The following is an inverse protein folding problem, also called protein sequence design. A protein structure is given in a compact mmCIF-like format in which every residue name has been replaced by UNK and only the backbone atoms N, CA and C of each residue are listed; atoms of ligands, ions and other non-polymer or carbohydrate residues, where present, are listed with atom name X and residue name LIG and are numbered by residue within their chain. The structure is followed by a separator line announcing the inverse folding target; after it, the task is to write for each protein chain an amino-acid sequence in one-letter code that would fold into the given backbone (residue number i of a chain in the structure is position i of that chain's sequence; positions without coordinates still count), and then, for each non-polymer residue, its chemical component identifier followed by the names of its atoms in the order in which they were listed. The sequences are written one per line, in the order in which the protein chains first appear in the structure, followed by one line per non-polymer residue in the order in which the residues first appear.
data_IF_170322260376
#
_entry.id   IF_170322260376
#
_cell.length_a   1.000
_cell.length_b   1.000
_cell.length_c   1.000
_cell.angle_alpha   90.00
_cell.angle_beta   90.00
_cell.angle_gamma   90.00
#
_symmetry.space_group_name_H-M   'P 1'
#
loop_
_entity.id
_entity.type
_entity.pdbx_description
1 polymer ?
#
# COMPACT_ATOMS: atom_id res chain seq x y z
N UNK A 1 -6.52 -18.78 16.83
CA UNK A 1 -6.01 -19.51 18.04
C UNK A 1 -6.85 -20.18 18.89
N UNK A 2 -6.72 -21.37 19.20
CA UNK A 2 -7.59 -22.19 20.22
C UNK A 2 -8.02 -21.98 21.30
N UNK A 3 -9.41 -21.68 22.12
CA UNK A 3 -9.90 -20.51 23.18
C UNK A 3 -8.97 -21.45 24.69
N UNK A 4 -9.29 -22.75 24.56
CA UNK A 4 -8.39 -22.85 25.80
C UNK A 4 -6.80 -22.80 26.08
N UNK A 5 -6.33 -23.19 24.46
CA UNK A 5 -4.76 -22.07 24.85
C UNK A 5 -4.82 -21.17 25.12
N UNK A 6 -5.70 -19.81 24.77
CA UNK A 6 -5.37 -18.15 24.92
C UNK A 6 -6.11 -17.95 26.41
N UNK A 7 -6.75 -19.45 27.04
CA UNK A 7 -7.03 -19.16 28.36
C UNK A 7 -5.97 -19.60 29.33
N UNK A 8 -5.35 -20.68 29.04
CA UNK A 8 -4.13 -21.17 29.36
C UNK A 8 -3.16 -20.28 30.12
N UNK A 9 -3.06 -19.49 28.72
CA UNK A 9 -1.69 -18.72 28.82
C UNK A 9 -2.09 -17.06 28.89
N UNK A 10 -3.16 -16.54 29.20
CA UNK A 10 -3.40 -15.21 29.77
C UNK A 10 -3.74 -14.32 28.30
N UNK A 11 -3.78 -15.15 27.18
CA UNK A 11 -3.62 -14.86 26.17
C UNK A 11 -4.97 -14.43 25.11
N UNK A 12 -6.01 -14.06 26.03
CA UNK A 12 -7.36 -13.66 25.74
C UNK A 12 -7.88 -12.70 24.84
N UNK A 13 -6.51 -11.62 24.89
CA UNK A 13 -6.72 -10.16 24.52
C UNK A 13 -5.18 -10.16 23.60
N UNK A 14 -5.75 -8.94 22.54
CA UNK A 14 -4.42 -8.88 21.61
C UNK A 14 -3.41 -8.06 22.69
N UNK A 15 -2.35 -8.34 22.51
CA UNK A 15 -1.26 -7.41 23.19
C UNK A 15 -1.68 -5.93 22.40
N UNK A 16 -1.29 -4.48 23.46
CA UNK A 16 -1.43 -3.21 23.01
C UNK A 16 -0.10 -3.24 22.13
N UNK A 17 0.18 -3.45 21.28
CA UNK A 17 1.46 -3.13 20.34
C UNK A 17 1.68 -1.42 20.47
N UNK A 18 0.78 -0.58 21.06
CA UNK A 18 1.41 0.70 20.89
C UNK A 18 1.84 1.48 21.91
N UNK A 19 1.23 0.35 22.96
CA UNK A 19 2.46 0.45 24.43
C UNK A 19 3.47 -0.48 24.45
N UNK A 20 4.10 -1.15 23.24
CA UNK A 20 4.92 -2.32 23.25
C UNK A 20 4.47 -3.50 24.25
N UNK A 21 3.32 -3.82 24.52
CA UNK A 21 2.81 -4.58 25.64
C UNK A 21 3.51 -6.25 24.86
N UNK A 22 4.20 -6.92 25.63
CA UNK A 22 3.96 -8.64 25.23
C UNK A 22 3.38 -9.09 25.77
N UNK A 23 2.40 -10.03 25.20
CA UNK A 23 2.14 -11.49 25.78
C UNK A 23 2.15 -12.66 25.93
N UNK A 24 2.46 -14.28 26.37
CA UNK A 24 2.23 -14.98 25.58
C UNK A 24 2.43 -15.39 24.25
N UNK A 25 0.84 -14.88 23.33
CA UNK A 25 0.77 -15.10 22.48
C UNK A 25 1.60 -14.29 21.07
N UNK A 26 2.68 -13.13 22.00
CA UNK A 26 3.71 -12.57 21.33
C UNK A 26 4.91 -13.31 20.45
N UNK A 27 5.03 -14.04 21.03
CA UNK A 27 6.16 -14.93 20.64
C UNK A 27 5.95 -16.55 21.15
N UNK A 28 4.90 -17.05 21.04
CA UNK A 28 4.20 -18.00 20.61
C UNK A 28 2.57 -18.34 20.15
N UNK A 29 2.47 -19.64 19.46
CA UNK A 29 1.48 -19.61 18.91
C UNK A 29 0.67 -20.67 18.63
N UNK A 30 -0.73 -21.30 18.95
CA UNK A 30 -1.18 -22.28 18.66
C UNK A 30 -2.27 -22.40 17.43
N UNK A 31 -1.92 -22.89 16.38
CA UNK A 31 -2.73 -23.16 15.50
C UNK A 31 -3.12 -24.37 14.45
N UNK A 32 -3.73 -24.64 13.83
CA UNK A 32 -4.29 -26.12 13.03
C UNK A 32 -3.11 -26.02 11.35
N UNK A 33 -2.69 -25.35 11.31
CA UNK A 33 -1.98 -24.72 9.78
C UNK A 33 -1.13 -26.04 9.76
N UNK A 34 -0.52 -25.69 8.73
CA UNK A 34 0.60 -26.78 8.02
C UNK A 34 1.89 -27.01 9.06
N UNK A 35 2.43 -25.74 9.29
CA UNK A 35 3.73 -25.62 10.34
C UNK A 35 3.52 -25.40 11.64
N UNK A 36 3.93 -25.09 12.50
CA UNK A 36 4.13 -25.16 14.01
C UNK A 36 5.54 -23.93 14.07
N UNK A 37 5.04 -23.50 14.96
CA UNK A 37 6.16 -21.91 15.88
C UNK A 37 6.58 -22.58 16.45
N UNK A 38 8.50 -22.44 15.94
CA UNK A 38 9.51 -22.88 16.87
C UNK A 38 10.04 -21.66 17.89
N UNK A 39 9.95 -20.36 17.13
CA UNK A 39 10.34 -19.38 18.01
C UNK A 39 10.29 -17.97 17.38
N UNK A 40 9.99 -17.17 17.54
CA UNK A 40 9.83 -15.69 17.22
C UNK A 40 10.47 -15.01 18.51
N UNK A 41 11.24 -13.96 17.18
CA UNK A 41 12.26 -13.11 18.00
C UNK A 41 11.86 -11.70 17.03
N UNK A 42 10.77 -10.60 17.83
CA UNK A 42 10.37 -9.95 17.23
C UNK A 42 11.29 -8.94 16.54
N UNK A 43 11.27 -8.58 15.22
CA UNK A 43 12.11 -7.34 14.46
C UNK A 43 13.58 -8.40 13.84
N UNK A 44 13.77 -9.69 14.30
CA UNK A 44 14.58 -10.49 13.56
C UNK A 44 14.22 -11.65 12.93
N UNK A 45 13.60 -12.55 13.73
CA UNK A 45 13.89 -14.07 12.96
C UNK A 45 12.50 -14.78 13.51
N UNK A 46 11.62 -15.74 12.48
CA UNK A 46 10.84 -16.33 12.96
C UNK A 46 11.33 -17.84 12.35
N UNK A 47 11.18 -18.94 13.51
CA UNK A 47 11.72 -20.05 12.74
C UNK A 47 10.07 -20.62 12.67
N UNK A 48 9.74 -21.55 11.72
CA UNK A 48 8.76 -22.98 11.73
C UNK A 48 9.02 -24.02 11.10
N UNK A 49 8.48 -24.82 11.79
CA UNK A 49 8.53 -26.46 11.08
C UNK A 49 7.44 -27.24 11.08
N UNK A 50 6.90 -27.77 10.04
CA UNK A 50 6.28 -28.85 9.53
C UNK A 50 5.66 -29.05 10.70
N UNK A 51 3.98 -29.23 10.62
CA UNK A 51 3.17 -29.68 11.37
C UNK A 51 3.08 -31.29 10.75
N UNK A 52 3.56 -32.25 11.72
CA UNK A 52 3.38 -33.75 11.50
C UNK A 52 1.69 -34.40 11.95
N UNK A 53 1.01 -33.38 12.53
CA UNK A 53 -0.60 -33.60 12.59
C UNK A 53 -1.53 -32.26 11.89
N UNK A 54 -1.00 -32.00 10.93
CA UNK A 54 -1.53 -31.18 9.94
C UNK A 54 -3.15 -31.86 9.57
N UNK A 55 -4.32 -31.79 9.52
CA UNK A 55 -5.89 -31.80 9.05
C UNK A 55 -5.13 -32.63 7.06
N UNK A 56 -4.44 -31.70 7.01
CA UNK A 56 -4.57 -31.98 5.22
C UNK A 56 -3.37 -31.97 4.68
N UNK A 57 -3.29 -32.53 3.60
CA UNK A 57 -2.42 -33.01 2.58
C UNK A 57 -1.05 -32.12 1.95
N UNK A 58 0.13 -32.34 2.60
CA UNK A 58 1.08 -30.73 2.34
C UNK A 58 1.54 -31.38 1.20
N UNK A 59 1.13 -30.05 0.24
CA UNK A 59 1.64 -30.22 -1.27
C UNK A 59 3.06 -29.20 -1.68
N UNK A 60 3.59 -29.19 -0.31
CA UNK A 60 4.92 -28.54 0.06
C UNK A 60 6.00 -29.71 0.44
N UNK A 61 7.24 -29.87 0.08
CA UNK A 61 8.67 -30.46 0.67
C UNK A 61 9.24 -30.00 1.81
N UNK A 62 8.55 -28.53 2.61
CA UNK A 62 9.39 -27.80 3.50
C UNK A 62 9.43 -28.53 4.83
N UNK A 63 10.40 -28.57 5.34
CA UNK A 63 10.39 -29.10 6.61
C UNK A 63 10.91 -28.45 8.12
N UNK A 64 11.20 -27.59 7.39
CA UNK A 64 11.87 -26.32 8.03
C UNK A 64 11.41 -24.54 7.34
N UNK A 65 11.06 -23.92 7.79
CA UNK A 65 11.07 -22.29 7.07
C UNK A 65 11.73 -21.21 8.12
N UNK A 66 12.75 -20.64 7.58
CA UNK A 66 12.70 -19.49 9.09
C UNK A 66 13.00 -17.96 7.95
N UNK A 67 11.71 -17.18 8.49
CA UNK A 67 11.88 -15.52 8.37
C UNK A 67 12.96 -14.91 8.91
N UNK A 68 13.84 -14.25 8.09
CA UNK A 68 14.92 -12.95 8.55
C UNK A 68 14.77 -12.11 7.80
N UNK A 69 14.42 -11.00 9.25
CA UNK A 69 14.07 -9.44 8.66
C UNK A 69 15.42 -8.62 8.75
N UNK A 70 15.80 -8.41 7.55
CA UNK A 70 16.71 -7.70 6.90
C UNK A 70 16.19 -6.37 6.11
N UNK A 71 16.36 -5.51 6.93
CA UNK A 71 15.65 -4.08 6.64
C UNK A 71 16.31 -3.42 5.66
N UNK A 72 17.50 -3.38 5.55
CA UNK A 72 18.07 -2.67 4.52
C UNK A 72 18.31 -3.47 2.88
N UNK A 73 18.03 -2.95 1.93
CA UNK A 73 17.42 -3.61 0.62
C UNK A 73 18.94 -4.16 0.40
N UNK A 74 20.51 -3.67 0.06
CA UNK A 74 21.08 -4.05 -0.50
C UNK A 74 21.60 -5.30 0.21
N UNK A 75 21.89 -4.79 2.01
CA UNK A 75 22.34 -6.15 2.38
C UNK A 75 20.83 -7.10 2.51
N UNK A 76 20.00 -7.58 1.99
CA UNK A 76 18.94 -8.21 1.88
C UNK A 76 18.99 -8.82 0.25
N UNK A 77 19.35 -8.23 -0.85
CA UNK A 77 19.77 -8.73 -2.45
C UNK A 77 21.24 -9.26 -1.45
N UNK A 78 22.42 -8.29 -1.31
CA UNK A 78 23.74 -9.60 -0.86
C UNK A 78 23.11 -10.77 -0.63
N UNK A 79 22.22 -10.92 0.99
CA UNK A 79 22.20 -11.80 1.58
C UNK A 79 21.92 -13.14 0.29
N UNK A 80 21.07 -13.18 -0.49
CA UNK A 80 20.21 -13.68 -1.54
C UNK A 80 21.32 -14.64 -2.36
N UNK A 81 22.37 -13.43 -2.27
CA UNK A 81 23.07 -13.73 -4.33
C UNK A 81 24.56 -14.61 -3.11
N UNK A 82 24.95 -14.45 -1.69
CA UNK A 82 25.49 -15.20 -1.22
C UNK A 82 25.41 -16.52 -0.90
N UNK A 83 23.85 -16.45 -1.25
CA UNK A 83 23.17 -17.87 -1.19
C UNK A 83 22.97 -18.24 0.59
N UNK A 84 22.83 -16.89 1.59
CA UNK A 84 22.65 -17.26 2.73
C UNK A 84 21.16 -16.79 3.23
N UNK A 85 20.49 -16.73 2.06
CA UNK A 85 19.11 -16.98 1.99
C UNK A 85 18.71 -17.38 0.73
N UNK A 86 17.30 -18.22 1.00
CA UNK A 86 17.26 -18.49 -0.45
C UNK A 86 16.10 -17.95 -0.99
N UNK A 87 15.40 -17.35 -0.64
CA UNK A 87 14.04 -16.38 -0.78
C UNK A 87 13.94 -14.83 -0.88
N UNK A 88 14.27 -14.13 -1.43
CA UNK A 88 13.41 -12.35 -1.21
C UNK A 88 12.16 -12.26 -1.55
N UNK A 89 11.40 -11.25 -0.67
CA UNK A 89 10.36 -10.90 -1.15
C UNK A 89 10.42 -9.30 -0.04
N UNK A 90 10.29 -7.92 -0.56
CA UNK A 90 10.38 -7.51 -2.07
C UNK A 90 11.68 -6.88 -2.14
N UNK A 91 12.14 -7.80 -4.12
CA UNK A 91 13.08 -6.73 -4.68
C UNK A 91 12.84 -5.43 -4.94
N UNK A 92 14.24 -4.58 -4.51
CA UNK A 92 14.05 -3.15 -5.05
C UNK A 92 14.30 -3.24 -6.70
N UNK A 93 13.42 -2.30 -7.06
CA UNK A 93 13.65 -2.12 -8.82
C UNK A 93 14.86 -2.15 -9.54
N UNK A 94 15.70 -1.51 -8.76
CA UNK A 94 17.30 -1.54 -9.10
C UNK A 94 18.01 -2.41 -9.27
N UNK A 95 17.81 -3.43 -8.75
CA UNK A 95 18.67 -5.03 -8.03
C UNK A 95 17.79 -5.96 -9.15
N UNK A 96 16.87 -5.71 -9.92
CA UNK A 96 15.99 -7.15 -10.39
C UNK A 96 16.57 -6.89 -11.46
N UNK A 97 17.33 -6.21 -12.04
CA UNK A 97 18.23 -6.61 -13.65
C UNK A 97 19.70 -7.63 -13.30
N UNK A 98 20.39 -7.00 -11.55
CA UNK A 98 21.51 -7.75 -11.77
C UNK A 98 21.09 -9.07 -10.91
N UNK A 99 19.96 -9.56 -10.35
CA UNK A 99 19.80 -10.70 -9.60
C UNK A 99 18.94 -11.32 -10.93
N UNK A 100 18.60 -10.98 -12.32
CA UNK A 100 18.60 -11.77 -13.14
C UNK A 100 19.79 -12.13 -14.08
N UNK A 101 20.34 -11.29 -14.10
CA UNK A 101 21.99 -11.52 -14.73
C UNK A 101 22.39 -13.03 -13.93
N UNK A 102 22.60 -12.94 -12.37
CA UNK A 102 23.49 -13.78 -11.69
C UNK A 102 22.86 -15.41 -11.78
N UNK A 103 23.86 -15.96 -12.31
CA UNK A 103 23.87 -17.61 -12.68
C UNK A 103 22.92 -17.93 -11.17
N UNK A 104 22.11 -19.26 -11.07
CA UNK A 104 21.45 -20.01 -10.26
C UNK A 104 20.56 -19.04 -9.47
N UNK A 105 19.65 -17.75 -10.25
CA UNK A 105 19.43 -16.68 -9.20
C UNK A 105 17.85 -16.85 -10.72
N UNK A 106 16.51 -16.60 -10.03
CA UNK A 106 15.75 -16.27 -10.96
C UNK A 106 14.44 -15.09 -9.99
N UNK A 107 14.12 -14.39 -10.47
CA UNK A 107 13.16 -13.42 -10.65
C UNK A 107 11.66 -14.03 -11.16
N UNK A 108 10.84 -13.35 -10.03
CA UNK A 108 9.39 -13.67 -10.49
C UNK A 108 8.64 -12.47 -10.26
N UNK A 109 7.97 -11.78 -11.25
CA UNK A 109 7.11 -10.55 -11.55
C UNK A 109 5.48 -11.35 -11.46
N UNK A 110 5.32 -10.31 -10.66
CA UNK A 110 3.34 -10.37 -10.93
C UNK A 110 3.17 -8.97 -10.86
N UNK A 111 1.47 -9.11 -11.18
CA UNK A 111 0.67 -7.45 -10.65
C UNK A 111 0.38 -7.81 -9.03
N UNK A 112 0.64 -6.42 -8.52
CA UNK A 112 -0.18 -6.22 -7.25
C UNK A 112 -1.44 -6.00 -6.90
N UNK A 113 -1.92 -6.13 -5.96
CA UNK A 113 -3.22 -5.60 -5.84
C UNK A 113 -3.09 -4.35 -5.32
N UNK A 114 -2.40 -3.94 -4.85
CA UNK A 114 -1.94 -2.68 -4.14
C UNK A 114 -1.76 -1.20 -5.45
N UNK A 115 -2.57 -0.85 -4.87
CA UNK A 115 -2.29 0.69 -5.77
C UNK A 115 -1.88 1.95 -4.62
N UNK A 116 -0.90 2.46 -5.19
CA UNK A 116 -0.14 4.04 -4.46
C UNK A 116 -1.14 4.89 -5.02
N UNK A 117 -1.27 5.98 -3.82
CA UNK A 117 -1.87 7.34 -4.12
C UNK A 117 -1.38 7.87 -3.02
N UNK A 118 -1.73 9.48 -3.20
CA UNK A 118 -1.45 10.59 -2.42
C UNK A 118 -3.27 10.93 -1.92
N UNK A 119 -3.12 11.12 -0.59
CA UNK A 119 -4.14 11.89 -0.04
C UNK A 119 -4.32 13.23 0.39
N UNK A 120 -4.81 14.11 -0.20
CA UNK A 120 -5.13 15.73 0.80
C UNK A 120 -6.29 15.88 1.83
N UNK A 121 -5.84 16.66 3.23
CA UNK A 121 -6.50 16.97 4.07
C UNK A 121 -7.80 17.92 3.37
N UNK A 122 -9.19 17.26 3.50
CA UNK A 122 -9.66 18.17 2.50
C UNK A 122 -11.01 18.98 3.80
N UNK A 123 -11.14 18.25 5.09
CA UNK A 123 -11.94 18.47 6.04
C UNK A 123 -11.44 19.45 7.18
N UNK A 124 -10.53 19.82 7.15
CA UNK A 124 -10.05 20.92 8.23
C UNK A 124 -10.17 21.90 7.40
N UNK A 125 -10.38 23.19 8.20
CA UNK A 125 -10.86 24.82 7.65
C UNK A 125 -9.18 25.36 7.56
N UNK A 126 -8.10 24.54 8.27
CA UNK A 126 -6.99 25.26 7.98
C UNK A 126 -5.93 23.86 8.07
N UNK A 127 -5.01 23.82 7.30
CA UNK A 127 -4.00 22.84 7.06
C UNK A 127 -3.09 22.41 8.64
N UNK A 128 -2.89 21.19 9.00
CA UNK A 128 -1.91 21.46 9.84
C UNK A 128 -0.48 21.61 9.46
N UNK A 129 0.37 21.25 8.57
CA UNK A 129 1.65 21.54 8.22
C UNK A 129 1.74 22.09 7.09
N UNK A 130 0.79 23.51 6.73
CA UNK A 130 1.10 24.58 5.95
C UNK A 130 1.86 25.77 6.25
N UNK A 131 2.05 26.67 5.38
CA UNK A 131 2.51 28.29 5.76
C UNK A 131 1.24 29.21 5.25
N UNK A 132 0.16 28.14 4.88
CA UNK A 132 -1.20 29.05 4.46
C UNK A 132 -2.31 28.94 5.67
N UNK A 133 -2.24 30.55 6.50
CA UNK A 133 -2.98 30.56 7.58
C UNK A 133 -4.55 30.57 7.81
N UNK A 134 -5.16 30.00 8.18
CA UNK A 134 -6.95 30.56 8.21
C UNK A 134 -7.84 29.39 7.31
N UNK A 135 -6.63 29.26 6.44
CA UNK A 135 -7.34 28.32 4.92
C UNK A 135 -6.83 26.77 5.04
N UNK A 136 -7.78 25.89 4.48
CA UNK A 136 -6.87 24.64 3.19
C UNK A 136 -7.14 24.82 2.06
N UNK A 137 -6.09 25.31 1.41
CA UNK A 137 -6.01 25.26 0.01
C UNK A 137 -6.54 24.09 -0.71
N UNK A 138 -6.68 22.20 0.40
CA UNK A 138 -7.18 21.34 -0.66
C UNK A 138 -8.65 21.47 -0.29
N UNK A 139 -9.36 22.29 0.53
CA UNK A 139 -10.89 22.10 0.18
C UNK A 139 -11.69 22.38 -1.40
N UNK A 140 -10.73 23.58 -1.95
CA UNK A 140 -10.93 23.38 -3.71
C UNK A 140 -10.47 22.31 -4.53
N UNK A 141 -11.57 21.99 -4.73
CA UNK A 141 -11.31 21.03 -6.08
C UNK A 141 -10.18 21.50 -7.10
N UNK A 142 -10.01 22.76 -7.51
CA UNK A 142 -9.08 23.24 -8.80
C UNK A 142 -7.77 22.75 -7.92
N UNK A 143 -7.39 23.17 -6.93
CA UNK A 143 -6.01 23.04 -6.10
C UNK A 143 -6.07 21.79 -6.43
N UNK A 144 -6.66 21.08 -6.35
CA UNK A 144 -6.35 19.04 -5.96
C UNK A 144 -6.24 18.90 -7.45
N UNK A 145 -7.10 19.11 -8.25
CA UNK A 145 -6.74 19.25 -10.01
C UNK A 145 -5.47 19.48 -10.26
N UNK A 146 -4.76 20.59 -9.90
CA UNK A 146 -3.54 21.42 -10.11
C UNK A 146 -2.56 20.40 -9.42
N UNK A 147 -2.94 19.82 -8.65
CA UNK A 147 -1.54 18.59 -7.89
C UNK A 147 -2.00 17.91 -8.59
N UNK A 148 -3.36 16.79 -9.49
CA UNK A 148 -2.85 15.80 -10.32
C UNK A 148 -2.74 16.19 -11.62
N UNK A 149 -2.61 17.21 -12.07
CA UNK A 149 -2.20 17.53 -13.44
C UNK A 149 -0.45 17.82 -13.17
N UNK A 150 0.24 18.21 -12.07
CA UNK A 150 1.07 18.48 -12.20
C UNK A 150 2.15 17.30 -12.27
N UNK A 151 1.54 15.64 -11.77
CA UNK A 151 2.29 14.72 -11.50
C UNK A 151 2.31 13.65 -12.54
N UNK A 152 3.60 13.84 -13.29
CA UNK A 152 4.12 12.58 -14.34
C UNK A 152 4.06 11.54 -13.63
N UNK A 153 3.18 10.31 -13.19
CA UNK A 153 3.49 9.38 -12.79
C UNK A 153 4.02 8.57 -14.17
N UNK A 154 4.27 8.70 -15.21
CA UNK A 154 5.06 7.86 -16.02
C UNK A 154 6.28 8.32 -16.03
N UNK A 155 6.57 9.52 -15.71
CA UNK A 155 8.02 9.59 -15.28
C UNK A 155 8.40 9.00 -14.19
N UNK A 156 7.53 8.73 -13.32
CA UNK A 156 7.75 7.83 -11.62
C UNK A 156 7.69 6.54 -12.53
N UNK A 157 6.99 6.10 -12.69
CA UNK A 157 7.19 4.42 -13.71
C UNK A 157 8.64 4.24 -14.11
N UNK A 158 9.14 5.38 -15.29
CA UNK A 158 10.35 4.91 -15.97
C UNK A 158 11.34 5.72 -14.76
N UNK A 159 11.42 6.34 -14.29
CA UNK A 159 12.98 6.86 -13.36
C UNK A 159 12.87 5.96 -11.76
N UNK A 160 11.38 5.97 -11.10
CA UNK A 160 12.24 5.51 -10.09
C UNK A 160 11.53 4.13 -10.29
N UNK A 161 10.56 3.76 -10.97
CA UNK A 161 9.94 2.63 -10.28
C UNK A 161 10.88 1.23 -11.44
N UNK A 162 11.80 1.65 -12.42
CA UNK A 162 12.23 1.28 -13.25
C UNK A 162 11.33 0.27 -14.42
N UNK A 163 10.17 0.70 -14.60
CA UNK A 163 8.79 -0.13 -15.31
C UNK A 163 8.25 -0.68 -14.25
N UNK A 164 8.65 -0.83 -13.34
CA UNK A 164 7.85 -1.95 -11.93
C UNK A 164 6.52 -1.23 -11.36
N UNK A 165 5.87 -0.49 -12.46
CA UNK A 165 4.71 -0.22 -11.83
C UNK A 165 3.71 0.02 -12.99
N UNK A 166 2.11 0.14 -12.80
CA UNK A 166 1.64 0.59 -13.70
C UNK A 166 0.97 1.77 -13.37
N UNK A 167 0.97 2.66 -14.17
CA UNK A 167 0.14 4.35 -13.96
C UNK A 167 -1.65 3.70 -13.59
N UNK A 168 -2.14 4.62 -12.76
CA UNK A 168 -3.22 4.40 -12.44
C UNK A 168 -4.26 5.98 -12.37
N UNK A 169 -4.94 5.61 -12.62
CA UNK A 169 -6.00 7.40 -12.14
C UNK A 169 -7.37 6.95 -11.28
N UNK A 170 -7.33 5.39 -10.53
CA UNK A 170 -8.00 4.76 -9.50
C UNK A 170 -7.46 4.53 -8.49
N UNK A 171 -8.06 4.62 -7.13
CA UNK A 171 -7.62 4.10 -5.89
C UNK A 171 -7.50 2.30 -5.99
N UNK A 172 -7.78 1.91 -7.09
CA UNK A 172 -7.87 0.02 -7.11
C UNK A 172 -7.50 -0.18 -8.67
N UNK A 173 -7.33 -1.30 -8.97
CA UNK A 173 -6.24 -1.45 -10.62
C UNK A 173 -7.14 -3.09 -10.37
N UNK A 174 -6.06 -3.32 -11.64
CA UNK A 174 -6.24 -4.98 -12.36
C UNK A 174 -6.00 -5.58 -11.37
N UNK A 175 -7.15 -6.91 -11.52
CA UNK A 175 -7.41 -8.06 -10.52
C UNK A 175 -7.84 -7.99 -9.15
N UNK A 176 -8.47 -6.77 -9.25
CA UNK A 176 -9.83 -6.26 -8.55
C UNK A 176 -10.91 -6.52 -8.79
N UNK A 177 -12.13 -7.03 -8.32
CA UNK A 177 -13.41 -7.25 -9.01
C UNK A 177 -14.19 -5.81 -9.01
N UNK A 178 -14.49 -5.73 -10.26
CA UNK A 178 -15.06 -3.58 -10.30
C UNK A 178 -13.84 -3.00 -10.96
N UNK A 179 -13.21 -3.47 -11.31
CA UNK A 179 -12.09 -2.66 -12.02
C UNK A 179 -12.36 -3.06 -13.66
N UNK A 180 -12.23 -2.03 -14.00
CA UNK A 180 -12.50 -1.80 -16.12
C UNK A 180 -11.38 -0.70 -16.40
N UNK A 181 -10.84 -0.72 -17.45
CA UNK A 181 -9.78 -0.71 -18.01
C UNK A 181 -10.33 1.27 -18.48
N UNK A 182 -11.64 1.45 -18.85
CA UNK A 182 -12.32 1.98 -19.51
C UNK A 182 -12.80 3.58 -18.33
N UNK A 183 -12.53 2.40 -17.09
CA UNK A 183 -12.64 3.97 -16.03
C UNK A 183 -11.47 3.98 -15.59
N UNK A 184 -10.03 3.48 -15.91
CA UNK A 184 -8.96 3.65 -15.23
C UNK A 184 -8.19 5.19 -16.01
N UNK A 185 -8.92 6.76 -15.85
CA UNK A 185 -8.90 7.68 -16.95
C UNK A 185 -7.59 8.38 -15.81
N UNK A 186 -6.63 8.70 -16.27
CA UNK A 186 -5.85 9.30 -15.38
C UNK A 186 -5.91 11.50 -16.11
N UNK A 187 -5.64 12.22 -15.07
CA UNK A 187 -5.57 13.62 -15.71
C UNK A 187 -4.48 13.61 -16.33
N UNK A 188 -4.19 14.34 -18.03
CA UNK A 188 -2.99 14.39 -18.61
C UNK A 188 -2.45 15.43 -17.49
N UNK A 189 -1.00 15.31 -18.02
CA UNK A 189 0.31 16.19 -17.12
C UNK A 189 -0.07 17.50 -18.01
N UNK A 190 -0.28 18.56 -17.45
CA UNK A 190 -0.14 20.11 -17.28
C UNK A 190 -0.06 21.15 -16.96
N UNK A 191 1.23 20.95 -16.92
CA UNK A 191 2.11 22.39 -15.74
C UNK A 191 1.32 23.84 -16.00
N UNK A 192 0.94 24.34 -17.04
CA UNK A 192 0.48 25.34 -16.96
C UNK A 192 -0.46 25.04 -16.68
N UNK A 193 -1.78 24.30 -17.50
CA UNK A 193 -3.08 24.58 -16.44
C UNK A 193 -3.05 24.06 -15.15
N UNK A 194 -2.39 23.68 -14.29
CA UNK A 194 -2.19 23.94 -13.30
C UNK A 194 -1.97 24.83 -12.08
N UNK A 195 -1.37 25.54 -13.34
CA UNK A 195 -0.50 26.62 -12.53
C UNK A 195 -1.68 27.64 -12.75
N UNK A 196 -2.58 27.84 -13.62
CA UNK A 196 -3.97 28.74 -14.21
C UNK A 196 -5.06 28.19 -13.08
N UNK A 197 -5.25 26.61 -12.61
CA UNK A 197 -6.19 26.55 -11.40
C UNK A 197 -5.98 26.74 -10.19
N UNK A 198 -4.39 26.91 -10.08
CA UNK A 198 -3.96 27.43 -8.55
C UNK A 198 -3.99 29.08 -8.58
N UNK A 199 -3.86 29.62 -9.14
CA UNK A 199 -4.29 31.61 -9.44
C UNK A 199 -5.84 31.50 -9.23
N UNK A 200 -6.69 31.06 -10.14
CA UNK A 200 -7.83 31.29 -10.01
C UNK A 200 -8.69 30.61 -8.30
N UNK A 201 -8.06 29.61 -7.87
CA UNK A 201 -8.32 29.33 -6.49
C UNK A 201 -7.01 30.18 -5.71
N UNK A 202 -6.35 31.41 -6.10
CA UNK A 202 -5.99 31.89 -5.17
C UNK A 202 -5.02 32.04 -4.65
N UNK A 203 -4.42 31.10 -5.36
CA UNK A 203 -3.12 30.34 -5.11
C UNK A 203 -1.87 30.77 -6.17
N UNK A 204 -2.09 32.22 -6.73
CA UNK A 204 -1.07 32.42 -7.93
C UNK A 204 0.85 31.75 -7.86
N UNK A 205 1.29 32.23 -6.58
CA UNK A 205 2.43 31.99 -6.21
C UNK A 205 2.36 30.50 -5.22
N UNK A 206 1.27 29.45 -5.67
CA UNK A 206 1.57 28.42 -4.79
C UNK A 206 1.54 28.71 -3.15
N UNK A 207 1.59 27.63 -2.74
CA UNK A 207 1.76 27.65 -0.65
C UNK A 207 2.97 26.79 -0.81
N UNK A 208 3.34 26.43 0.73
CA UNK A 208 3.78 25.20 1.26
C UNK A 208 3.10 24.33 2.13
N UNK A 209 3.61 22.77 2.04
CA UNK A 209 2.93 22.29 2.51
C UNK A 209 3.63 20.98 3.10
N UNK A 210 4.15 20.20 3.95
CA UNK A 210 4.17 19.00 4.33
C UNK A 210 3.71 17.83 3.88
N UNK A 211 4.85 17.07 2.89
CA UNK A 211 3.92 15.76 2.49
C UNK A 211 4.56 14.66 3.41
N UNK A 212 3.73 13.57 4.30
CA UNK A 212 4.18 12.94 5.01
C UNK A 212 4.50 11.67 4.28
N UNK A 213 5.54 11.06 4.40
CA UNK A 213 5.83 9.51 3.60
C UNK A 213 6.57 9.15 4.23
N UNK A 214 6.27 7.54 4.19
CA UNK A 214 7.05 6.34 4.79
C UNK A 214 8.48 6.43 3.92
N UNK A 215 9.06 5.59 4.35
CA UNK A 215 10.84 5.37 4.16
C UNK A 215 10.75 4.04 4.14
N UNK A 216 10.29 2.91 4.31
CA UNK A 216 10.64 1.63 5.01
C UNK A 216 9.18 0.61 4.75
N UNK A 217 8.00 0.95 4.00
CA UNK A 217 6.44 0.83 4.09
C UNK A 217 6.28 -0.03 2.51
N UNK A 218 6.48 1.22 1.34
CA UNK A 218 6.68 0.48 0.05
C UNK A 218 7.51 1.07 -0.57
N UNK A 219 7.44 0.01 -1.75
CA UNK A 219 8.83 0.03 -3.03
C UNK A 219 9.40 1.63 -3.29
N UNK A 220 10.25 1.64 -2.96
CA UNK A 220 11.03 3.11 -3.68
C UNK A 220 9.75 4.68 -2.82
N UNK A 221 9.43 4.11 -1.78
CA UNK A 221 8.36 5.20 -1.22
C UNK A 221 8.89 6.78 -0.94
N UNK A 222 10.33 6.56 -0.64
CA UNK A 222 10.77 8.36 -0.26
C UNK A 222 11.05 8.87 -1.68
N UNK A 223 11.89 8.22 -2.57
CA UNK A 223 12.21 8.35 -4.00
C UNK A 223 10.58 8.42 -4.94
N UNK A 224 9.39 8.06 -4.59
CA UNK A 224 8.32 8.60 -5.28
C UNK A 224 8.24 10.02 -4.55
N UNK A 225 8.17 10.27 -3.21
CA UNK A 225 7.91 11.34 -2.64
C UNK A 225 9.01 12.60 -3.14
N UNK A 226 10.32 12.38 -3.12
CA UNK A 226 10.91 13.02 -3.84
C UNK A 226 10.79 13.35 -4.99
N UNK A 227 10.27 12.66 -5.77
CA UNK A 227 10.02 12.92 -7.42
C UNK A 227 8.58 13.99 -7.16
N UNK A 228 7.50 13.40 -6.46
CA UNK A 228 6.30 14.25 -6.74
C UNK A 228 6.74 15.51 -5.98
N UNK A 229 7.68 15.86 -5.04
CA UNK A 229 8.12 17.33 -4.43
C UNK A 229 8.88 18.11 -5.78
N UNK A 230 9.75 17.51 -5.97
CA UNK A 230 10.17 18.03 -7.88
C UNK A 230 9.12 18.78 -8.79
N UNK A 231 7.98 17.55 -8.71
CA UNK A 231 7.53 17.78 -10.23
C UNK A 231 6.27 18.89 -9.07
N UNK A 232 5.67 18.86 -8.09
CA UNK A 232 4.91 20.17 -7.46
C UNK A 232 5.59 21.54 -7.39
N UNK A 233 7.02 21.54 -7.44
CA UNK A 233 7.75 23.00 -7.06
C UNK A 233 7.55 23.38 -8.47
N UNK A 234 7.34 22.71 -9.56
CA UNK A 234 7.19 23.73 -11.16
C UNK A 234 5.77 24.23 -11.54
N UNK A 235 4.93 24.09 -10.35
CA UNK A 235 3.50 24.85 -10.08
C UNK A 235 3.48 25.86 -9.04
N UNK A 236 5.08 26.25 -8.61
CA UNK A 236 4.97 26.70 -7.12
C UNK A 236 4.45 26.13 -5.89
N UNK A 237 3.86 24.92 -5.77
CA UNK A 237 3.55 24.46 -4.46
C UNK A 237 4.73 23.87 -3.98
N UNK A 238 5.56 24.49 -2.89
CA UNK A 238 6.55 23.80 -1.90
C UNK A 238 6.09 23.30 -1.03
N UNK A 239 6.67 21.60 -1.35
CA UNK A 239 6.36 20.66 -0.65
C UNK A 239 7.50 20.83 0.54
N UNK A 240 7.38 20.51 1.85
CA UNK A 240 8.52 19.62 2.77
C UNK A 240 8.14 18.25 3.07
N UNK A 241 9.20 17.45 2.59
CA UNK A 241 9.13 15.90 2.78
C UNK A 241 9.39 15.91 4.21
N UNK A 242 8.68 14.87 4.67
CA UNK A 242 8.60 14.24 6.29
C UNK A 242 8.68 12.82 5.67
N UNK A 243 9.78 12.12 5.62
CA UNK A 243 9.83 10.80 5.32
C UNK A 243 10.35 10.42 7.06
N UNK A 244 9.70 9.41 7.31
CA UNK A 244 9.72 8.63 8.32
C UNK A 244 9.56 6.81 8.23
N UNK A 245 10.01 6.56 9.21
CA UNK A 245 9.77 4.98 9.68
C UNK A 245 8.14 4.70 9.40
N UNK A 246 7.97 3.61 8.78
CA UNK A 246 6.76 2.93 8.85
C UNK A 246 5.69 3.49 10.42
N UNK A 247 6.66 2.48 11.67
CA UNK A 247 6.01 2.99 12.72
C UNK A 247 5.48 4.15 13.17
N UNK A 248 6.33 4.88 13.23
CA UNK A 248 5.85 6.53 13.46
C UNK A 248 5.37 7.20 12.24
N UNK A 249 5.35 6.73 11.33
CA UNK A 249 4.35 7.37 10.15
C UNK A 249 3.26 6.68 9.80
N UNK A 250 2.51 5.66 10.42
CA UNK A 250 0.98 5.32 10.89
C UNK A 250 0.46 5.62 12.11
N UNK A 251 1.98 5.98 13.22
CA UNK A 251 0.95 6.34 14.53
C UNK A 251 0.67 7.56 14.28
N UNK A 252 0.76 8.55 12.81
CA UNK A 252 0.48 10.19 13.20
C UNK A 252 -0.66 9.79 11.91
N UNK A 253 -0.80 9.28 11.31
CA UNK A 253 -2.08 9.07 9.58
C UNK A 253 -2.96 8.72 9.73
N UNK A 254 -2.78 7.73 10.95
CA UNK A 254 -3.92 6.85 11.32
C UNK A 254 -4.39 7.28 12.42
N UNK A 255 -6.07 6.76 12.41
CA UNK A 255 -6.94 6.86 13.43
C UNK A 255 -6.09 6.35 15.13
N UNK A 256 -6.52 7.02 15.98
CA UNK A 256 -7.87 8.49 16.10
C UNK A 256 -6.56 9.62 15.94
N UNK A 257 -5.34 9.67 15.39
CA UNK A 257 -4.71 11.16 15.12
C UNK A 257 -5.17 11.95 14.28
N UNK A 258 -5.10 11.04 12.93
CA UNK A 258 -5.28 11.99 11.50
C UNK A 258 -4.44 13.22 11.39
N UNK A 259 -3.31 12.85 12.11
CA UNK A 259 -2.01 14.38 12.13
C UNK A 259 -1.15 14.41 10.66
N UNK A 260 -1.90 14.21 9.46
CA UNK A 260 -1.20 14.57 8.57
C UNK A 260 -2.48 15.79 7.24
N UNK A 261 -1.48 16.78 6.77
CA UNK A 261 -2.01 17.53 5.87
C UNK A 261 -1.93 17.28 4.17
N UNK A 262 -1.27 15.71 3.83
CA UNK A 262 -0.42 15.50 2.50
C UNK A 262 0.07 14.51 2.85
N UNK A 263 -0.46 13.33 2.31
CA UNK A 263 0.74 12.00 2.07
C UNK A 263 0.52 11.08 1.22
N UNK A 264 1.74 10.16 1.37
CA UNK A 264 1.06 8.80 0.51
C UNK A 264 1.29 7.78 1.14
N UNK A 265 0.07 6.83 0.41
CA UNK A 265 -0.76 5.82 0.88
C UNK A 265 -0.56 4.34 0.14
N UNK A 266 -0.66 3.50 0.41
CA UNK A 266 -0.94 2.41 -0.32
C UNK A 266 -1.92 1.57 -0.01
N UNK A 267 -3.25 1.09 -1.14
CA UNK A 267 -4.13 -0.02 -0.61
C UNK A 267 -4.00 -1.18 -1.14
N UNK A 268 -4.14 -2.14 -0.42
CA UNK A 268 -4.24 -3.78 -0.81
C UNK A 268 -5.71 -3.86 -0.50
N UNK A 269 -6.67 -3.95 -1.72
CA UNK A 269 -8.25 -4.42 -1.26
C UNK A 269 -8.21 -6.01 -0.77
N UNK A 270 -8.37 -6.24 0.85
CA UNK A 270 -8.21 -7.75 1.25
C UNK A 270 -9.94 -8.54 1.23
N UNK A 271 -10.44 -8.04 -0.21
CA UNK A 271 -11.54 -8.99 -0.47
C UNK A 271 -11.30 -9.05 -2.06
N UNK A 272 -9.96 -8.25 -2.48
CA UNK A 272 -9.87 -8.43 -3.99
C UNK A 272 -11.61 -7.56 -4.74
N UNK A 273 -11.88 -6.46 -3.87
CA UNK A 273 -12.87 -5.98 -4.33
C UNK A 273 -13.11 -4.52 -4.08
N UNK A 274 -13.62 -3.65 -5.14
CA UNK A 274 -13.49 -2.18 -5.02
C UNK A 274 -14.42 -1.71 -4.14
N UNK A 275 -15.50 -2.32 -3.45
CA UNK A 275 -16.14 -1.64 -2.45
C UNK A 275 -14.87 -1.40 -1.36
N UNK A 276 -14.26 -2.47 -0.85
CA UNK A 276 -13.12 -2.72 -0.19
C UNK A 276 -12.60 -1.57 0.22
N UNK A 277 -11.96 -0.79 -1.35
CA UNK A 277 -11.48 0.82 -1.17
C UNK A 277 -11.99 2.00 -1.10
N UNK A 278 -13.00 1.55 -1.71
CA UNK A 278 -14.06 2.85 -1.69
C UNK A 278 -14.79 2.66 -0.23
N UNK A 279 -14.72 1.81 0.53
CA UNK A 279 -15.44 1.44 1.62
C UNK A 279 -14.92 2.38 2.57
N UNK A 280 -13.60 1.85 2.63
CA UNK A 280 -12.66 2.48 3.39
C UNK A 280 -11.74 3.46 3.52
N UNK A 281 -11.55 3.97 2.12
CA UNK A 281 -11.12 5.26 1.78
C UNK A 281 -11.74 6.19 1.36
N UNK A 282 -12.51 6.00 0.35
CA UNK A 282 -13.54 7.37 -0.18
C UNK A 282 -14.94 7.40 0.65
N UNK A 283 -15.29 6.52 1.49
CA UNK A 283 -16.45 7.11 2.29
C UNK A 283 -16.48 7.70 3.27
N UNK A 284 -17.52 8.48 3.49
CA UNK A 284 -17.45 9.80 4.61
C UNK A 284 -17.12 8.93 5.74
N UNK A 285 -16.11 9.55 6.89
CA UNK A 285 -15.99 8.53 8.06
C UNK A 285 -17.25 9.11 9.04
N UNK A 286 -17.57 7.87 9.57
CA UNK A 286 -18.61 7.56 10.20
C UNK A 286 -18.08 6.64 11.49
N UNK A 287 -17.00 6.38 11.96
CA UNK A 287 -16.75 5.43 12.62
C UNK A 287 -16.93 3.85 12.57
N UNK A 288 -17.34 3.18 11.37
CA UNK A 288 -17.26 2.32 10.66
C UNK A 288 -16.65 2.51 9.03
N UNK A 289 -17.40 3.03 8.47
CA UNK A 289 -17.03 3.80 6.93
C UNK A 289 -15.77 4.78 7.42
N UNK A 290 -14.80 4.92 6.50
CA UNK A 290 -13.88 6.22 5.76
C UNK A 290 -12.67 5.78 7.03
N UNK A 291 -12.44 4.45 7.42
CA UNK A 291 -11.04 4.67 8.72
C UNK A 291 -10.17 5.02 8.52
N UNK A 292 -9.56 4.69 7.22
CA UNK A 292 -8.52 5.13 6.44
C UNK A 292 -8.49 6.10 5.09
N UNK A 293 -9.60 6.70 5.65
CA UNK A 293 -9.96 8.09 4.96
C UNK A 293 -9.05 8.98 5.42
N UNK A 294 -7.91 9.23 5.46
CA UNK A 294 -7.27 9.90 6.26
C UNK A 294 -7.61 12.21 6.34
N UNK A 295 -7.43 12.24 5.00
CA UNK A 295 -7.74 13.30 4.40
C UNK A 295 -9.19 13.65 4.87
N UNK A 296 -10.16 13.22 5.26
CA UNK A 296 -11.74 13.44 5.41
C UNK A 296 -12.26 13.74 4.47
N UNK A 297 -12.19 13.50 3.08
CA UNK A 297 -13.12 13.53 2.17
C UNK A 297 -14.22 13.06 2.10
N UNK A 298 -15.47 13.91 1.74
CA UNK A 298 -16.96 13.17 2.30
C UNK A 298 -17.44 13.83 0.31
N UNK A 299 -18.34 12.67 -0.06
CA UNK A 299 -19.31 12.84 -0.79
C UNK A 299 -20.43 12.24 -0.63
N UNK A 300 -21.98 12.92 -0.32
CA UNK A 300 -23.14 11.85 0.12
C UNK A 300 -23.86 11.05 -1.33
N UNK A 301 -23.15 11.60 -2.73
CA UNK A 301 -23.99 10.79 -3.79
C UNK A 301 -22.97 9.34 -3.85
N UNK A 302 -21.66 9.57 -3.14
CA UNK A 302 -20.65 8.33 -3.10
C UNK A 302 -21.30 7.55 -1.74
N UNK A 303 -21.19 8.26 -1.02
CA UNK A 303 -21.72 7.07 0.27
C UNK A 303 -23.18 6.45 -0.06
N UNK A 304 -23.85 7.11 -0.65
CA UNK A 304 -25.25 6.10 -0.97
C UNK A 304 -24.93 5.53 -1.73
N UNK A 305 -24.35 5.67 -3.48
CA UNK A 305 -23.40 4.50 -4.14
C UNK A 305 -22.41 3.16 -3.45
N UNK A 306 -21.58 3.63 -2.60
CA UNK A 306 -20.75 2.77 -1.87
C UNK A 306 -21.94 1.57 -1.15
N UNK A 307 -23.05 2.60 -0.54
CA UNK A 307 -23.48 1.56 0.48
C UNK A 307 -24.58 0.29 -0.08
N UNK A 308 -24.67 1.18 -1.77
CA UNK A 308 -25.58 0.24 -2.51
C UNK A 308 -25.10 -1.09 -3.04
N UNK A 309 -23.41 -0.70 -3.65
CA UNK A 309 -23.06 -1.81 -3.84
C UNK A 309 -22.43 -2.81 -2.78
N UNK A 310 -22.45 -2.51 -1.94
CA UNK A 310 -22.46 -3.18 -0.46
C UNK A 310 -23.43 -4.54 -0.58
N UNK A 311 -24.69 -4.43 -1.11
CA UNK A 311 -25.55 -5.10 -0.97
C UNK A 311 -26.32 -5.73 -2.14
N UNK A 312 -25.55 -5.34 -3.41
CA UNK A 312 -26.40 -5.38 -5.13
C UNK A 312 -25.87 -7.16 -5.35
N UNK A 313 -26.70 -7.71 -5.99
CA UNK A 313 -26.31 -8.99 -6.27
C UNK A 313 -26.32 -9.08 -7.65
N UNK A 314 -26.77 -7.78 -8.41
CA UNK A 314 -26.75 -7.67 -9.72
C UNK A 314 -25.50 -7.20 -10.12
N UNK A 315 -24.51 -8.51 -10.77
CA UNK A 315 -23.14 -7.80 -11.70
C UNK A 315 -23.27 -6.54 -12.35
N UNK A 316 -24.13 -6.90 -13.38
CA UNK A 316 -24.41 -5.87 -14.13
C UNK A 316 -24.54 -4.35 -12.97
N UNK A 317 -25.56 -4.33 -13.23
CA UNK A 317 -26.26 -2.85 -11.50
C UNK A 317 -24.66 -2.71 -11.00
N UNK A 318 -24.17 -3.21 -10.24
CA UNK A 318 -23.07 -3.38 -9.50
C UNK A 318 -22.03 -2.58 -9.79
N UNK A 319 -21.77 -3.45 -11.68
CA UNK A 319 -20.78 -2.61 -11.88
C UNK A 319 -20.72 -1.38 -12.42
N UNK A 320 -22.02 -1.05 -13.12
CA UNK A 320 -22.35 0.62 -13.37
C UNK A 320 -22.25 1.47 -12.02
N UNK A 321 -22.78 0.99 -11.02
CA UNK A 321 -22.46 1.73 -9.58
C UNK A 321 -21.34 2.02 -9.40
N UNK A 322 -20.23 1.12 -9.14
CA UNK A 322 -18.80 0.92 -9.34
C UNK A 322 -17.85 2.04 -10.02
N UNK A 323 -18.85 1.91 -11.99
CA UNK A 323 -17.93 2.59 -12.64
C UNK A 323 -18.67 4.26 -12.20
N UNK A 324 -19.76 4.35 -11.94
CA UNK A 324 -20.21 5.82 -11.02
C UNK A 324 -19.59 6.51 -10.26
N UNK A 325 -19.04 5.07 -9.37
CA UNK A 325 -18.28 5.82 -7.67
C UNK A 325 -16.59 6.43 -8.16
N UNK A 326 -16.02 5.18 -9.84
CA UNK A 326 -14.73 6.25 -10.48
C UNK A 326 -15.27 7.31 -10.99
N UNK A 327 -15.89 7.51 -11.42
CA UNK A 327 -16.30 9.01 -12.22
C UNK A 327 -16.24 10.17 -10.81
N UNK A 328 -16.70 9.92 -10.05
CA UNK A 328 -16.94 11.22 -9.02
C UNK A 328 -15.71 11.40 -8.13
N UNK A 329 -15.26 10.08 -7.88
CA UNK A 329 -14.11 10.55 -7.08
C UNK A 329 -12.67 10.95 -8.12
N UNK A 330 -13.14 10.89 -9.48
CA UNK A 330 -11.74 11.60 -9.96
C UNK A 330 -12.18 12.59 -10.47
N UNK A 331 -13.80 13.35 -10.51
CA UNK A 331 -14.47 14.48 -10.97
C UNK A 331 -13.62 15.48 -9.44
N UNK A 332 -14.23 14.51 -8.53
CA UNK A 332 -13.91 15.73 -7.39
C UNK A 332 -12.35 15.52 -6.91
N UNK A 333 -11.51 14.96 -8.16
CA UNK A 333 -10.10 14.83 -7.47
C UNK A 333 -9.68 14.51 -5.76
N UNK A 334 -10.83 13.74 -5.19
CA UNK A 334 -10.66 12.88 -3.60
C UNK A 334 -9.07 12.75 -3.74
N UNK A 335 -8.74 11.94 -4.51
CA UNK A 335 -6.97 11.42 -3.97
C UNK A 335 -6.29 12.07 -5.75
N UNK A 336 -5.08 12.13 -5.51
CA UNK A 336 -4.29 11.71 -6.67
C UNK A 336 -3.33 10.12 -6.63
N UNK A 337 -4.27 9.28 -7.75
CA UNK A 337 -3.43 8.16 -7.64
C UNK A 337 -2.10 8.18 -8.37
N UNK A 338 -1.58 6.97 -7.99
CA UNK A 338 -0.02 7.24 -8.93
C UNK A 338 0.09 5.96 -9.41
N UNK A 339 -0.01 4.85 -9.09
CA UNK A 339 0.41 3.72 -9.67
C UNK A 339 0.03 2.44 -8.89
N UNK A 340 -0.50 1.30 -9.63
CA UNK A 340 -0.37 -0.11 -9.29
C UNK A 340 1.48 -0.34 -9.19
N UNK A 341 1.55 -0.85 -7.79
CA UNK A 341 3.21 -1.58 -7.73
C UNK A 341 2.84 -2.90 -8.14
N UNK A 342 4.16 -3.62 -9.05
CA UNK A 342 4.08 -4.56 -9.25
C UNK A 342 5.14 -5.82 -7.82
N UNK A 343 4.76 -6.91 -7.78
CA UNK A 343 5.19 -7.77 -7.59
C UNK A 343 6.50 -8.34 -7.96
N UNK A 344 7.82 -7.87 -6.97
CA UNK A 344 8.66 -8.88 -7.68
C UNK A 344 9.44 -9.38 -6.19
N UNK A 345 9.76 -10.74 -6.65
CA UNK A 345 10.59 -11.81 -5.35
C UNK A 345 11.52 -11.93 -6.57
N UNK A 346 12.80 -12.45 -5.47
CA UNK A 346 13.95 -13.54 -6.08
C UNK A 346 13.75 -14.33 -5.25
N UNK A 347 14.79 -15.44 -5.87
CA UNK A 347 14.68 -16.67 -4.98
C UNK A 347 15.86 -17.89 -5.77
N UNK A 348 16.44 -18.56 -5.52
CA UNK A 348 17.95 -19.46 -6.03
C UNK A 348 16.83 -20.28 -6.75
N UNK A 349 17.52 -21.05 -7.93
CA UNK A 349 17.04 -21.79 -8.83
C UNK A 349 17.03 -23.18 -7.86
N UNK A 350 15.80 -23.76 -8.38
CA UNK A 350 15.54 -25.03 -7.16
C UNK A 350 14.19 -24.60 -6.42
N UNK A 351 14.16 -23.50 -6.11
CA UNK A 351 12.99 -22.47 -5.31
C UNK A 351 11.49 -22.53 -6.32
N UNK A 352 10.48 -23.32 -5.87
CA UNK A 352 9.49 -23.26 -6.88
C UNK A 352 8.04 -22.35 -5.70
N UNK A 353 7.77 -21.35 -6.13
CA UNK A 353 7.24 -20.84 -5.45
C UNK A 353 5.60 -20.32 -5.88
N UNK A 354 4.87 -20.31 -5.81
CA UNK A 354 3.79 -19.37 -6.53
C UNK A 354 3.45 -18.30 -5.83
N UNK A 355 3.25 -16.97 -6.67
CA UNK A 355 3.46 -15.45 -6.40
C UNK A 355 1.82 -15.43 -6.73
N UNK A 356 1.09 -15.02 -5.47
CA UNK A 356 0.01 -13.94 -5.20
C UNK A 356 -0.49 -12.75 -5.64
N UNK A 357 -1.30 -12.35 -6.15
CA UNK A 357 -1.31 -10.95 -6.02
C UNK A 357 -1.90 -10.16 -5.10
N UNK A 358 -2.19 -10.67 -3.97
CA UNK A 358 -2.55 -10.13 -2.49
C UNK A 358 -0.73 -9.52 -1.57
N UNK A 359 0.46 -10.50 -2.46
CA UNK A 359 1.98 -10.57 -2.00
C UNK A 359 1.77 -11.04 -0.98
N UNK A 360 1.22 -12.24 -0.76
CA UNK A 360 1.14 -13.82 0.57
C UNK A 360 2.04 -14.45 0.12
N UNK A 361 2.95 -14.91 1.00
CA UNK A 361 3.51 -16.24 0.98
C UNK A 361 2.93 -17.20 1.28
N UNK A 362 2.84 -18.33 0.28
CA UNK A 362 1.75 -19.24 0.78
C UNK A 362 2.47 -20.17 0.68
N UNK A 363 3.54 -20.42 1.81
CA UNK A 363 4.29 -21.88 1.86
C UNK A 363 3.70 -23.43 1.59
N UNK A 364 2.99 -23.27 2.58
CA UNK A 364 1.77 -24.46 2.32
C UNK A 364 1.25 -25.30 1.10
N UNK A 365 1.29 -24.08 -0.17
CA UNK A 365 0.61 -24.48 -1.31
C UNK A 365 2.11 -24.78 -2.71
N UNK A 366 2.11 -25.45 -3.10
CA UNK A 366 3.35 -25.88 -3.92
C UNK A 366 4.77 -25.77 -3.85
N UNK A 367 4.64 -24.90 -2.58
CA UNK A 367 6.18 -24.67 -2.55
C UNK A 367 7.24 -25.64 -2.23
N UNK A 368 8.45 -25.82 -3.39
CA UNK A 368 8.80 -26.84 -2.97
C UNK A 368 10.57 -26.27 -3.28
N UNK A 369 11.32 -27.06 -2.57
CA UNK A 369 13.22 -26.43 -2.70
C UNK A 369 13.77 -28.08 -3.17
N UNK A 370 14.47 -27.68 -4.31
CA UNK A 370 15.12 -29.29 -4.80
C UNK A 370 16.77 -28.71 -3.76
N UNK A 371 17.10 -29.82 -3.41
CA UNK A 371 18.81 -29.65 -2.50
C UNK A 371 19.76 -28.47 -3.47
N UNK A 372 20.66 -28.04 -2.61
CA UNK A 372 21.86 -27.35 -2.77
C UNK A 372 22.82 -28.11 -3.32
#
# INVERSE_FOLDING_TARGET
MSKQWSEKNNATRPADLTSREENFATRNAMGTGPFRLVSREPDRRTVLERNPDWWDKPTHNLERVEFTIIANDATRVAALLSGEIDFVYTVPPQDVDRIRRTPGMQVLQGPELRTIYLGMDQMRPQLLKSDVQGKNPFQDVRVRRAINMAIDVQAIQRTVMRGQSRPTGLIWGPGVNGFREEDDKRTAVDVEGAKRLLAEAGYPNGFGVTLDCPNDRYVNDEAICTAVVSMLARIGVRVTLAAQTRARYFSEINPPRYNTSFYLLGWTPATADAHNALFNLAGTRDGTRGVFNNGGYSNPRLDDLIRRIGVETDQAARQRMISETAAIVREDAAYAPLHQQQIVWAARQGVQIVQTADNYIQLHRHTRMQPR
#
